data_IF_005065946837
#
_entry.id   IF_005065946837
#
_cell.length_a   1.000
_cell.length_b   1.000
_cell.length_c   1.000
_cell.angle_alpha   90.00
_cell.angle_beta   90.00
_cell.angle_gamma   90.00
#
_symmetry.space_group_name_H-M   'P 1'
#
loop_
_entity.id
_entity.type
_entity.pdbx_description
1 polymer ?
#
# COMPACT_ATOMS: atom_id res chain seq x y z
N UNK A 1 -23.90 -5.96 25.47
CA UNK A 1 -23.62 -6.47 25.07
C UNK A 1 -23.67 -7.48 25.06
N UNK A 2 -24.67 -8.00 23.62
CA UNK A 2 -25.32 -9.40 24.11
C UNK A 2 -23.80 -10.61 23.43
N UNK A 3 -22.74 -11.41 23.81
CA UNK A 3 -22.26 -12.30 23.88
C UNK A 3 -23.02 -12.82 22.20
N UNK A 4 -22.59 -12.78 21.43
CA UNK A 4 -23.46 -13.90 20.49
C UNK A 4 -23.02 -15.24 20.54
N UNK A 5 -24.18 -15.77 19.94
CA UNK A 5 -23.89 -17.50 19.40
C UNK A 5 -21.93 -17.58 18.80
N UNK A 6 -21.98 -16.57 18.43
CA UNK A 6 -20.68 -16.63 17.16
C UNK A 6 -19.59 -15.98 17.63
N UNK A 7 -19.26 -15.41 18.61
CA UNK A 7 -18.09 -14.97 18.88
C UNK A 7 -16.89 -15.35 19.46
N UNK A 8 -17.19 -16.88 19.44
CA UNK A 8 -16.30 -17.65 19.51
C UNK A 8 -15.14 -17.58 18.02
N UNK A 9 -15.40 -17.29 17.02
CA UNK A 9 -15.17 -17.34 15.87
C UNK A 9 -14.20 -16.19 15.38
N UNK A 10 -14.10 -15.20 16.75
CA UNK A 10 -12.85 -14.07 16.33
C UNK A 10 -11.87 -15.00 17.55
N UNK A 11 -11.46 -15.91 18.04
CA UNK A 11 -10.96 -16.51 18.52
C UNK A 11 -9.99 -17.11 17.61
N UNK A 12 -10.26 -17.76 16.25
CA UNK A 12 -9.70 -17.91 14.96
C UNK A 12 -8.58 -16.71 14.52
N UNK A 13 -8.70 -15.60 14.53
CA UNK A 13 -7.65 -14.56 14.28
C UNK A 13 -6.72 -14.58 14.66
N UNK A 14 -5.11 -14.71 14.20
CA UNK A 14 -4.12 -14.23 14.55
C UNK A 14 -4.07 -12.57 14.61
N UNK A 15 -3.44 -12.53 15.18
CA UNK A 15 -2.73 -10.66 15.40
C UNK A 15 -1.08 -11.12 14.93
N UNK A 16 -1.21 -10.01 14.10
CA UNK A 16 0.51 -9.94 13.31
C UNK A 16 1.14 -8.70 14.17
N UNK A 17 1.71 -8.61 15.15
CA UNK A 17 2.37 -7.16 15.40
C UNK A 17 3.93 -7.45 15.25
N UNK A 18 4.26 -6.25 14.10
CA UNK A 18 5.04 -5.92 13.65
C UNK A 18 6.30 -5.35 14.59
N UNK A 19 8.05 -5.78 14.59
CA UNK A 19 8.76 -5.57 15.82
C UNK A 19 8.73 -3.82 16.04
N UNK A 20 8.94 -4.25 17.40
CA UNK A 20 8.62 -2.62 17.77
C UNK A 20 10.09 -1.60 17.81
N UNK A 21 9.78 -0.41 17.08
CA UNK A 21 11.08 0.51 16.79
C UNK A 21 11.91 -0.17 15.65
N UNK A 22 11.19 -0.66 14.79
CA UNK A 22 12.13 -0.82 13.21
C UNK A 22 10.98 0.01 12.41
N UNK A 23 12.03 0.10 10.81
CA UNK A 23 11.26 0.70 10.20
C UNK A 23 10.19 -0.23 9.37
N UNK A 24 9.05 -0.21 9.61
CA UNK A 24 8.05 -0.95 8.41
C UNK A 24 7.72 -0.39 7.21
N UNK A 25 7.84 -1.10 5.87
CA UNK A 25 7.90 -0.48 4.68
C UNK A 25 7.03 -1.47 4.16
N UNK A 26 5.39 -0.83 3.12
CA UNK A 26 5.05 -1.51 2.73
C UNK A 26 4.80 -1.34 1.21
N UNK A 27 4.86 -2.27 0.44
CA UNK A 27 5.26 -2.32 -0.87
C UNK A 27 4.27 -2.59 -1.36
N UNK A 28 3.44 -1.84 -2.47
CA UNK A 28 2.14 -2.57 -3.45
C UNK A 28 2.76 -2.25 -4.66
N UNK A 29 2.21 -3.18 -5.72
CA UNK A 29 3.08 -4.14 -7.10
C UNK A 29 1.50 -4.02 -7.62
N UNK A 30 1.50 -3.47 -9.18
CA UNK A 30 0.36 -3.49 -9.85
C UNK A 30 0.13 -4.99 -10.23
N UNK A 31 -0.85 -5.48 -9.91
CA UNK A 31 -0.72 -7.21 -10.40
C UNK A 31 -1.43 -6.78 -11.76
N UNK A 32 -0.84 -7.33 -12.69
CA UNK A 32 -1.17 -7.74 -13.98
C UNK A 32 -0.52 -6.25 -15.44
N UNK A 33 0.03 -5.64 -14.35
CA UNK A 33 0.13 -3.92 -15.22
C UNK A 33 0.40 -3.99 -16.84
N UNK A 34 0.75 -5.51 -16.97
CA UNK A 34 1.11 -5.43 -18.69
C UNK A 34 0.20 -5.44 -19.18
N UNK A 35 -0.86 -6.26 -18.88
CA UNK A 35 -2.02 -6.20 -19.93
C UNK A 35 -3.14 -4.61 -19.48
N UNK A 36 -2.81 -4.23 -18.40
CA UNK A 36 -3.75 -3.05 -18.14
C UNK A 36 -2.32 -1.66 -19.04
N UNK A 37 -1.53 -1.80 -18.86
CA UNK A 37 -0.75 -1.04 -19.43
C UNK A 37 -0.96 -0.77 -21.14
N UNK A 38 -1.12 -2.56 -21.48
CA UNK A 38 -1.47 -2.62 -23.65
C UNK A 38 -3.03 -2.20 -23.64
N UNK A 39 -4.20 -2.37 -22.58
CA UNK A 39 -5.42 -2.06 -23.11
C UNK A 39 -5.46 -0.70 -22.33
N UNK A 40 -4.83 0.27 -21.95
CA UNK A 40 -5.37 1.60 -22.12
C UNK A 40 -4.49 1.99 -23.00
N UNK A 41 -2.82 1.60 -23.73
CA UNK A 41 -2.45 2.17 -24.66
C UNK A 41 -1.69 3.17 -24.10
N UNK A 42 -0.90 2.58 -23.19
CA UNK A 42 0.20 3.53 -22.60
C UNK A 42 1.63 3.51 -23.51
N UNK A 43 2.01 4.53 -23.38
CA UNK A 43 3.54 5.01 -24.21
C UNK A 43 4.44 4.09 -23.71
N UNK A 44 5.22 3.73 -24.59
CA UNK A 44 6.91 2.76 -24.13
C UNK A 44 7.66 3.96 -24.53
N UNK A 45 8.90 3.67 -23.98
CA UNK A 45 8.94 3.43 -22.48
C UNK A 45 7.96 3.18 -21.60
N UNK A 46 7.96 4.77 -21.51
CA UNK A 46 7.24 5.35 -19.84
C UNK A 46 6.05 6.21 -20.35
N UNK A 47 4.92 6.39 -19.82
CA UNK A 47 4.05 6.69 -19.96
C UNK A 47 3.93 7.44 -18.75
N UNK A 48 3.87 9.18 -18.89
CA UNK A 48 3.99 9.84 -17.90
C UNK A 48 2.43 10.23 -17.45
N UNK A 49 1.75 9.85 -17.82
CA UNK A 49 0.06 10.01 -17.43
C UNK A 49 -0.08 8.93 -15.81
N UNK A 50 0.49 7.44 -16.81
CA UNK A 50 0.29 6.40 -15.87
C UNK A 50 1.25 6.91 -14.56
N UNK A 51 2.39 7.43 -14.33
CA UNK A 51 2.81 7.54 -13.91
C UNK A 51 2.62 8.81 -12.71
N UNK A 52 2.36 9.80 -12.99
CA UNK A 52 1.81 10.68 -12.48
C UNK A 52 0.32 10.28 -11.89
N UNK A 53 -0.17 9.28 -12.47
CA UNK A 53 -1.34 8.69 -12.30
C UNK A 53 -1.49 8.03 -10.20
N UNK A 54 -0.13 7.10 -10.29
CA UNK A 54 0.76 6.46 -9.06
C UNK A 54 1.23 7.60 -8.56
N UNK A 55 1.80 8.17 -8.62
CA UNK A 55 2.50 9.69 -7.67
C UNK A 55 1.08 10.49 -6.96
N UNK A 56 -0.02 10.78 -7.90
CA UNK A 56 -1.26 11.05 -7.30
C UNK A 56 -1.79 10.30 -6.18
N UNK A 57 -1.78 9.08 -6.83
CA UNK A 57 -2.35 8.23 -5.54
C UNK A 57 -1.42 7.97 -4.19
N UNK A 58 0.10 7.87 -4.62
CA UNK A 58 0.92 7.64 -3.64
C UNK A 58 1.25 8.84 -2.32
N UNK A 59 0.38 9.93 -3.11
CA UNK A 59 0.10 11.39 -2.74
C UNK A 59 -0.91 11.08 -1.58
N UNK A 60 -2.09 10.49 -2.27
CA UNK A 60 -3.00 10.38 -1.59
C UNK A 60 -3.05 9.98 -0.28
N UNK A 61 -2.49 8.26 -0.43
CA UNK A 61 -2.16 7.73 0.80
C UNK A 61 -1.28 8.57 1.85
N UNK A 62 -0.49 9.00 1.31
CA UNK A 62 0.46 9.78 2.28
C UNK A 62 -0.18 10.65 2.81
N UNK A 63 -1.28 11.78 2.81
CA UNK A 63 -1.87 12.38 3.25
C UNK A 63 -2.52 12.03 4.35
N UNK A 64 -3.32 10.65 3.93
CA UNK A 64 -4.29 9.84 5.01
C UNK A 64 -3.39 9.19 5.83
N UNK A 65 -2.42 8.50 5.60
CA UNK A 65 -1.62 8.22 6.84
C UNK A 65 -0.57 8.91 7.01
N UNK A 66 -0.29 9.56 8.02
CA UNK A 66 0.55 10.48 8.34
C UNK A 66 1.66 9.84 9.34
N UNK A 67 1.91 8.37 9.43
CA UNK A 67 2.91 7.94 9.67
C UNK A 67 4.03 7.71 8.48
N UNK A 68 3.46 7.76 7.36
CA UNK A 68 4.12 7.63 6.19
C UNK A 68 4.99 9.00 5.94
N UNK A 69 6.57 8.78 6.30
CA UNK A 69 7.43 9.84 6.34
C UNK A 69 8.19 9.82 4.60
N UNK A 70 8.25 8.48 3.60
CA UNK A 70 8.74 8.91 2.43
C UNK A 70 7.72 7.43 1.80
N UNK A 71 7.75 7.97 0.67
CA UNK A 71 6.97 7.37 -0.33
C UNK A 71 8.33 6.70 -1.76
N UNK A 72 8.50 6.18 -2.03
CA UNK A 72 9.34 5.85 -3.60
C UNK A 72 8.75 4.96 -4.19
N UNK A 73 8.71 5.48 -5.83
CA UNK A 73 7.80 4.85 -6.67
C UNK A 73 8.56 4.46 -7.91
N UNK A 74 8.21 3.39 -8.78
CA UNK A 74 9.05 3.35 -9.81
C UNK A 74 8.45 2.69 -10.93
N UNK A 75 7.99 2.85 -12.16
CA UNK A 75 6.94 1.80 -13.14
C UNK A 75 5.65 1.79 -12.20
N UNK A 76 5.40 0.43 -11.71
CA UNK A 76 4.10 -0.10 -11.50
C UNK A 76 4.04 -0.38 -9.90
N UNK A 77 5.43 -0.38 -9.39
CA UNK A 77 5.37 -0.29 -7.85
C UNK A 77 5.18 1.11 -6.69
N UNK A 78 5.46 0.99 -5.43
CA UNK A 78 5.34 2.15 -5.11
C UNK A 78 5.51 1.72 -3.22
N UNK A 79 6.46 1.72 -2.66
CA UNK A 79 7.00 1.75 -1.27
C UNK A 79 6.61 2.77 -0.42
N UNK A 80 5.95 2.31 0.74
CA UNK A 80 5.97 3.51 1.64
C UNK A 80 6.70 3.33 2.98
N UNK A 81 7.11 4.14 3.49
CA UNK A 81 8.10 3.72 4.76
C UNK A 81 7.41 4.56 6.25
N UNK A 82 7.08 3.97 6.95
CA UNK A 82 6.18 4.16 8.24
C UNK A 82 7.49 4.54 9.84
N UNK A 83 7.27 5.34 10.12
CA UNK A 83 7.68 5.97 11.51
C UNK A 83 8.51 4.34 12.16
N UNK A 84 9.28 4.28 12.46
CA UNK A 84 10.16 3.23 13.24
C UNK A 84 9.20 3.76 14.53
N UNK A 85 8.96 4.28 15.11
CA UNK A 85 7.79 4.43 16.56
C UNK A 85 6.40 4.51 16.11
N UNK A 86 5.94 4.16 15.00
CA UNK A 86 4.42 3.96 14.68
C UNK A 86 3.60 3.03 15.43
N UNK A 87 2.62 2.69 16.40
CA UNK A 87 1.83 1.76 16.76
C UNK A 87 0.86 1.21 16.19
#
# INVERSE_FOLDING_TARGET
MAKSKWEYVKSFEAEEILLPNCWAVARIDGRGFHKLARLHEWKRPNDERGLKLMTRAAKSVMLEFRDIIMAYGQSDEYSFVFRRETE
#
